data_IF_377622508200
#
_entry.id   IF_377622508200
#
_cell.length_a   1.000
_cell.length_b   1.000
_cell.length_c   1.000
_cell.angle_alpha   90.00
_cell.angle_beta   90.00
_cell.angle_gamma   90.00
#
_symmetry.space_group_name_H-M   'P 1'
#
loop_
_entity.id
_entity.type
_entity.pdbx_description
1 polymer ?
#
# COMPACT_ATOMS: atom_id res chain seq x y z
N UNK A 1 -20.43 -6.04 7.85
CA UNK A 1 -19.83 -4.95 7.27
C UNK A 1 -19.35 -4.49 6.90
N UNK A 2 -18.13 -3.42 8.22
CA UNK A 2 -17.17 -3.37 8.23
C UNK A 2 -15.76 -3.25 7.77
N UNK A 3 -15.57 -4.81 7.34
CA UNK A 3 -14.30 -5.29 6.80
C UNK A 3 -14.02 -5.19 5.69
N UNK A 4 -15.43 -5.88 4.77
CA UNK A 4 -15.79 -5.46 3.50
C UNK A 4 -15.51 -4.49 2.22
N UNK A 5 -16.03 -3.29 2.77
CA UNK A 5 -15.51 -2.27 2.29
C UNK A 5 -14.28 -1.60 1.97
N UNK A 6 -13.10 -1.69 2.77
CA UNK A 6 -11.39 -1.31 2.48
C UNK A 6 -11.23 -2.84 1.72
N UNK A 7 -12.01 -4.09 1.76
CA UNK A 7 -11.21 -5.63 1.76
C UNK A 7 -11.41 -5.38 0.11
N UNK A 8 -12.89 -4.78 -0.50
CA UNK A 8 -12.82 -4.56 -2.16
C UNK A 8 -12.55 -3.34 -2.48
N UNK A 9 -12.03 -2.14 -1.78
CA UNK A 9 -11.03 -1.49 -2.31
C UNK A 9 -9.44 -1.91 -2.66
N UNK A 10 -9.05 -2.51 -1.55
CA UNK A 10 -7.66 -3.56 -1.79
C UNK A 10 -7.95 -4.50 -3.14
N UNK A 11 -9.37 -5.23 -3.20
CA UNK A 11 -9.26 -6.09 -4.24
C UNK A 11 -9.14 -5.58 -5.94
N UNK A 12 -10.01 -4.28 -5.80
CA UNK A 12 -10.32 -3.31 -6.82
C UNK A 12 -8.63 -2.97 -7.27
N UNK A 13 -7.47 -2.35 -6.20
CA UNK A 13 -6.39 -2.02 -6.58
C UNK A 13 -5.51 -3.42 -7.45
N UNK A 14 -5.41 -4.08 -6.34
CA UNK A 14 -5.21 -6.05 -7.26
C UNK A 14 -5.38 -5.67 -8.65
N UNK A 15 -6.83 -6.13 -8.90
CA UNK A 15 -7.04 -5.68 -10.41
C UNK A 15 -6.73 -5.26 -11.26
N UNK A 16 -6.62 -3.46 -10.72
CA UNK A 16 -5.94 -2.92 -11.37
C UNK A 16 -4.49 -3.12 -12.20
N UNK A 17 -3.39 -3.53 -10.90
CA UNK A 17 -2.12 -3.87 -11.33
C UNK A 17 -2.14 -5.31 -12.02
N UNK A 18 -3.02 -6.22 -11.71
CA UNK A 18 -2.77 -7.44 -12.64
C UNK A 18 -3.32 -6.79 -14.07
N UNK A 19 -4.26 -6.29 -14.30
CA UNK A 19 -4.91 -5.62 -15.42
C UNK A 19 -3.64 -4.89 -16.38
N UNK A 20 -2.51 -4.04 -15.20
CA UNK A 20 -1.72 -3.48 -16.33
C UNK A 20 0.03 -4.29 -16.43
N UNK A 21 -0.15 -5.52 -16.08
CA UNK A 21 0.52 -6.55 -16.44
C UNK A 21 1.62 -6.46 -15.45
N UNK A 22 1.16 -6.10 -14.22
CA UNK A 22 2.13 -5.66 -12.55
C UNK A 22 1.25 -6.85 -11.79
N UNK A 23 2.16 -7.75 -11.48
CA UNK A 23 1.92 -8.63 -10.04
C UNK A 23 1.75 -7.85 -8.38
N UNK A 24 0.65 -7.55 -7.89
CA UNK A 24 0.99 -7.11 -6.69
C UNK A 24 -0.06 -7.33 -5.45
N UNK A 25 0.27 -8.26 -4.59
CA UNK A 25 -0.58 -8.94 -3.34
C UNK A 25 0.11 -8.19 -2.06
N UNK A 26 1.20 -7.56 -2.23
CA UNK A 26 1.64 -6.90 -1.34
C UNK A 26 0.55 -5.76 -0.48
N UNK A 27 -0.73 -6.01 -0.78
CA UNK A 27 -1.73 -5.37 -0.57
C UNK A 27 -1.58 -5.05 1.56
N UNK A 28 -1.50 -6.35 2.04
CA UNK A 28 -1.44 -6.32 3.10
C UNK A 28 -0.34 -5.24 3.74
N UNK A 29 0.97 -5.77 3.01
CA UNK A 29 1.84 -4.08 3.88
C UNK A 29 1.31 -2.74 3.72
N UNK A 30 1.07 -2.48 2.65
CA UNK A 30 0.60 -1.32 1.65
C UNK A 30 -0.82 -0.95 3.35
N UNK A 31 -1.73 -1.41 3.25
CA UNK A 31 -2.88 -0.93 3.79
C UNK A 31 -2.60 -0.97 5.92
N UNK A 32 -0.97 -2.00 6.06
CA UNK A 32 -0.88 -2.06 7.56
C UNK A 32 -0.30 0.02 7.57
N UNK A 33 0.81 -0.11 6.67
CA UNK A 33 1.60 1.56 6.33
C UNK A 33 0.65 2.27 6.45
N UNK A 34 -0.59 2.16 5.56
CA UNK A 34 -1.27 3.47 5.50
C UNK A 34 -2.24 3.84 6.91
N UNK A 35 -2.84 2.39 7.12
CA UNK A 35 -3.32 2.70 8.91
C UNK A 35 -2.49 3.21 9.64
N UNK A 36 -1.24 2.74 10.35
CA UNK A 36 -0.37 3.40 10.57
C UNK A 36 0.07 4.89 10.39
N UNK A 37 0.31 5.27 9.44
CA UNK A 37 0.25 6.81 8.79
C UNK A 37 -1.00 7.24 9.09
N UNK A 38 -1.94 7.02 8.58
CA UNK A 38 -3.43 7.42 8.84
C UNK A 38 -3.97 7.98 10.75
N UNK A 39 -3.37 6.79 11.56
CA UNK A 39 -2.94 7.54 12.77
C UNK A 39 -2.36 8.07 13.37
N UNK A 40 -0.74 8.01 13.23
CA UNK A 40 0.11 8.95 13.26
C UNK A 40 -0.32 10.53 12.81
N UNK A 41 -0.75 10.74 11.63
CA UNK A 41 -0.78 11.73 11.13
C UNK A 41 -1.93 12.43 11.42
N UNK A 42 -3.32 12.26 11.78
CA UNK A 42 -4.49 12.15 12.95
C UNK A 42 -3.87 12.90 14.30
N UNK A 43 -3.22 11.82 15.07
CA UNK A 43 -2.50 12.67 16.23
C UNK A 43 -1.87 13.68 16.02
N UNK A 44 -0.30 13.97 15.40
CA UNK A 44 0.56 14.57 14.93
C UNK A 44 -0.43 16.31 14.99
N UNK A 45 -1.28 16.10 13.93
CA UNK A 45 -1.59 17.54 13.21
C UNK A 45 -3.30 17.87 13.83
N UNK A 46 -3.50 16.61 14.70
CA UNK A 46 -5.12 17.01 15.58
C UNK A 46 -6.11 16.93 14.47
N UNK A 47 -6.03 16.69 13.07
CA UNK A 47 -6.90 16.37 12.46
C UNK A 47 -7.28 14.75 11.66
N UNK A 48 -8.33 14.46 11.58
CA UNK A 48 -8.16 12.95 10.43
C UNK A 48 -8.06 13.67 9.06
N UNK A 49 -8.57 14.59 8.32
CA UNK A 49 -8.03 14.78 6.91
C UNK A 49 -6.81 15.05 6.29
N UNK A 50 -5.34 15.66 7.50
CA UNK A 50 -4.54 15.47 7.26
C UNK A 50 -3.81 13.61 7.29
N UNK A 51 -4.17 12.84 8.30
CA UNK A 51 -3.87 11.50 8.87
C UNK A 51 -4.79 10.92 7.09
N UNK A 52 -5.29 11.14 6.89
CA UNK A 52 -5.85 10.51 5.42
C UNK A 52 -4.90 10.53 4.15
N UNK A 53 -5.03 12.07 4.42
CA UNK A 53 -3.77 12.81 3.46
C UNK A 53 -2.63 12.15 3.31
N UNK A 54 -2.01 11.78 4.53
CA UNK A 54 -0.66 11.06 4.51
C UNK A 54 -0.84 9.89 4.13
N UNK A 55 -2.17 8.74 4.67
CA UNK A 55 -2.01 7.89 4.59
C UNK A 55 -2.14 7.31 3.46
N UNK A 56 -3.13 8.06 2.44
CA UNK A 56 -2.68 8.17 1.02
C UNK A 56 -1.56 8.22 0.35
N UNK A 57 -0.54 9.74 0.75
CA UNK A 57 0.59 9.52 -0.03
C UNK A 57 1.46 8.39 0.41
N UNK A 58 1.93 8.36 1.64
CA UNK A 58 2.37 6.57 1.93
C UNK A 58 1.84 5.50 0.83
N UNK A 59 0.71 5.11 0.97
CA UNK A 59 0.50 3.73 -0.07
C UNK A 59 0.88 4.26 -1.43
N UNK A 60 0.88 5.44 -1.93
CA UNK A 60 1.26 6.04 -3.57
C UNK A 60 2.35 5.67 -3.46
N UNK A 61 3.28 6.08 -2.64
CA UNK A 61 4.66 6.11 -2.50
C UNK A 61 5.17 4.50 -2.27
N UNK A 62 4.76 3.84 -1.57
CA UNK A 62 4.85 2.76 -1.84
C UNK A 62 4.68 1.86 -2.66
N UNK A 63 3.46 2.04 -3.44
CA UNK A 63 2.91 1.50 -4.92
C UNK A 63 4.19 2.18 -6.18
N UNK A 64 4.73 3.34 -5.76
CA UNK A 64 5.36 3.88 -6.77
C UNK A 64 6.96 3.03 -6.35
N UNK A 65 7.27 2.77 -5.37
CA UNK A 65 8.60 2.03 -5.14
C UNK A 65 8.21 0.52 -5.88
N UNK A 66 7.64 0.07 -5.76
CA UNK A 66 7.00 -1.15 -6.15
C UNK A 66 7.21 -1.50 -8.06
N UNK A 67 6.22 -0.36 -8.30
CA UNK A 67 6.09 -0.35 -9.29
C UNK A 67 7.60 0.00 -10.16
N UNK A 68 8.24 0.94 -9.42
CA UNK A 68 9.87 1.39 -10.12
C UNK A 68 10.67 0.20 -10.29
N UNK A 69 10.59 -0.83 -9.23
CA UNK A 69 11.42 -2.14 -8.77
C UNK A 69 10.96 -3.05 -10.01
N UNK A 70 9.36 -3.04 -10.26
CA UNK A 70 8.93 -4.29 -11.09
C UNK A 70 9.23 -3.47 -12.50
N UNK A 71 8.89 -2.42 -12.99
CA UNK A 71 8.88 -1.98 -14.66
C UNK A 71 9.88 -1.13 -14.83
N UNK A 72 10.60 -0.50 -13.92
CA UNK A 72 11.80 0.08 -14.41
C UNK A 72 13.10 -0.89 -14.28
N UNK A 73 13.26 -1.62 -13.35
CA UNK A 73 14.52 -2.56 -13.24
C UNK A 73 14.08 -4.06 -13.98
N UNK A 74 13.12 -4.06 -13.74
CA UNK A 74 12.89 -5.67 -14.40
C UNK A 74 13.05 -6.55 -13.04
N UNK A 75 12.78 -6.07 -11.98
CA UNK A 75 13.20 -6.66 -10.62
C UNK A 75 12.13 -8.12 -10.49
N UNK A 76 12.32 -8.48 -10.11
CA UNK A 76 11.24 -9.65 -9.31
C UNK A 76 10.14 -9.11 -8.54
N UNK A 77 8.76 -9.35 -9.24
CA UNK A 77 7.45 -8.48 -8.30
C UNK A 77 7.22 -9.38 -7.46
N UNK A 78 7.30 -10.50 -7.02
CA UNK A 78 7.01 -11.70 -6.16
C UNK A 78 7.93 -11.05 -4.67
N UNK A 79 9.66 -11.05 -5.33
CA UNK A 79 9.98 -11.02 -3.97
C UNK A 79 9.99 -9.50 -3.73
N UNK A 80 9.81 -8.30 -4.57
CA UNK A 80 9.45 -6.95 -4.09
C UNK A 80 7.96 -6.64 -3.32
N UNK A 81 7.22 -7.16 -3.77
CA UNK A 81 5.65 -7.71 -3.18
C UNK A 81 5.80 -8.10 -1.74
N UNK A 82 6.35 -8.93 -1.67
CA UNK A 82 7.02 -10.10 -0.01
C UNK A 82 8.11 -9.61 0.52
N UNK A 83 8.89 -8.44 -0.11
CA UNK A 83 9.60 -7.61 1.00
C UNK A 83 9.05 -6.28 1.22
N UNK A 84 7.82 -5.56 0.74
CA UNK A 84 7.07 -4.28 1.27
C UNK A 84 6.56 -5.16 2.20
N UNK A 85 5.50 -6.44 2.25
CA UNK A 85 4.96 -6.94 3.18
C UNK A 85 5.69 -7.13 4.54
N UNK A 86 6.89 -7.72 4.51
CA UNK A 86 7.47 -7.88 5.80
C UNK A 86 8.40 -6.66 5.70
N UNK A 87 8.75 -5.24 5.56
CA UNK A 87 9.26 -4.61 5.62
C UNK A 87 8.02 -3.71 6.83
N UNK A 88 6.97 -3.77 6.04
CA UNK A 88 5.78 -3.09 7.12
C UNK A 88 5.54 -4.09 8.36
N UNK A 89 5.06 -5.18 8.22
CA UNK A 89 5.05 -6.35 9.82
C UNK A 89 6.06 -6.21 10.56
N UNK A 90 7.32 -5.37 10.19
CA UNK A 90 8.52 -5.60 10.77
C UNK A 90 9.06 -6.55 11.05
N UNK A 91 9.18 -7.63 9.95
CA UNK A 91 9.82 -8.57 10.19
C UNK A 91 11.31 -9.32 9.89
#
# INVERSE_FOLDING_TARGET
>A
MRISTPLVFAAMAGLFAERSGVIDFGLEGKMLAAAFVAASGAHVFGSEWYGLGLAIVCCVALSMLHGFASVTHKGDQVVSCVAINILMIGL
#
